data_IF_752397488511
#
_entry.id   IF_752397488511
#
_cell.length_a   1.000
_cell.length_b   1.000
_cell.length_c   1.000
_cell.angle_alpha   90.00
_cell.angle_beta   90.00
_cell.angle_gamma   90.00
#
_symmetry.space_group_name_H-M   'P 1'
#
loop_
_entity.id
_entity.type
_entity.pdbx_description
1 polymer ?
#
# COMPACT_ATOMS: atom_id res chain seq x y z
N UNK A 1 -35.27 22.90 11.85
CA UNK A 1 -36.08 21.72 11.93
C UNK A 1 -35.65 20.69 12.89
N UNK A 2 -35.62 20.16 14.02
CA UNK A 2 -34.80 19.31 14.88
C UNK A 2 -35.06 18.18 13.97
N UNK A 3 -33.50 17.20 13.62
CA UNK A 3 -34.12 15.85 13.35
C UNK A 3 -34.75 15.09 13.98
N UNK A 4 -35.66 14.33 13.17
CA UNK A 4 -36.34 12.88 13.82
C UNK A 4 -35.82 11.69 13.99
N UNK A 5 -34.46 12.02 13.99
CA UNK A 5 -33.94 10.83 14.25
C UNK A 5 -33.42 9.85 12.84
N UNK A 6 -34.87 9.93 11.81
CA UNK A 6 -34.60 8.95 10.47
C UNK A 6 -33.70 9.06 9.45
N UNK A 7 -32.95 9.99 10.08
CA UNK A 7 -31.66 10.34 8.63
C UNK A 7 -30.19 9.81 9.46
N UNK A 8 -30.32 9.54 10.82
CA UNK A 8 -29.33 9.25 11.75
C UNK A 8 -28.47 7.55 11.16
N UNK A 9 -27.16 7.78 11.11
CA UNK A 9 -26.44 6.66 10.56
C UNK A 9 -26.98 5.41 11.05
N UNK A 10 -27.22 5.33 12.50
CA UNK A 10 -27.92 4.34 13.40
C UNK A 10 -29.57 3.68 12.56
N UNK A 11 -29.75 4.55 12.27
CA UNK A 11 -31.57 3.87 11.50
C UNK A 11 -31.12 3.44 9.68
N UNK A 12 -30.25 4.13 9.42
CA UNK A 12 -29.68 3.44 7.62
C UNK A 12 -29.10 2.06 8.05
N UNK A 13 -30.04 1.34 6.52
CA UNK A 13 -29.44 -0.26 6.05
C UNK A 13 -28.98 0.02 4.57
N UNK A 14 -27.89 -0.40 4.34
CA UNK A 14 -27.71 -0.46 2.71
C UNK A 14 -27.83 -2.37 2.80
N UNK A 15 -29.31 -2.16 1.49
CA UNK A 15 -29.90 -3.15 1.36
C UNK A 15 -30.15 -3.40 -0.37
N UNK A 16 -29.42 -4.31 -1.04
CA UNK A 16 -29.78 -4.63 -2.59
C UNK A 16 -31.27 -4.54 -2.51
N UNK A 17 -31.12 -4.44 -3.88
CA UNK A 17 -32.73 -4.02 -4.78
C UNK A 17 -33.60 -5.23 -4.20
N UNK A 18 -32.85 -6.67 -4.47
CA UNK A 18 -34.12 -7.53 -3.63
C UNK A 18 -34.30 -7.75 -2.19
N UNK A 19 -33.58 -7.57 -1.38
CA UNK A 19 -33.65 -7.49 -0.09
C UNK A 19 -34.70 -5.93 0.37
N UNK A 20 -34.50 -5.08 -0.39
CA UNK A 20 -35.10 -3.75 -0.39
C UNK A 20 -36.57 -4.55 -0.23
N UNK A 21 -36.82 -4.82 -1.59
CA UNK A 21 -38.57 -5.20 -2.09
C UNK A 21 -38.88 -6.24 -0.81
N UNK A 22 -37.76 -7.17 -0.72
CA UNK A 22 -38.71 -8.30 0.04
C UNK A 22 -38.97 -7.86 1.68
N UNK A 23 -37.77 -7.04 2.59
CA UNK A 23 -38.54 -5.81 3.83
C UNK A 23 -39.69 -5.21 3.92
N UNK A 24 -39.41 -4.20 2.51
CA UNK A 24 -40.92 -3.78 2.28
C UNK A 24 -42.25 -4.58 2.68
N UNK A 25 -41.94 -5.85 1.66
CA UNK A 25 -43.53 -6.73 1.20
C UNK A 25 -43.24 -7.75 2.37
N UNK A 26 -42.69 -7.78 3.62
CA UNK A 26 -43.00 -8.21 4.64
C UNK A 26 -42.32 -7.84 6.03
N UNK A 27 -43.32 -6.77 6.20
CA UNK A 27 -42.93 -5.97 7.76
C UNK A 27 -43.22 -6.96 8.62
N UNK A 28 -43.81 -8.16 8.88
CA UNK A 28 -44.31 -8.79 9.71
C UNK A 28 -42.96 -9.31 10.12
N UNK A 29 -42.29 -10.21 9.47
CA UNK A 29 -40.86 -11.04 8.90
C UNK A 29 -39.73 -9.97 9.33
N UNK A 30 -39.87 -8.91 8.94
CA UNK A 30 -38.77 -7.74 9.46
C UNK A 30 -39.22 -6.56 9.96
N UNK A 31 -40.04 -6.85 11.17
CA UNK A 31 -40.38 -5.48 11.92
C UNK A 31 -38.54 -4.76 12.52
N UNK A 32 -38.89 -3.68 12.73
CA UNK A 32 -37.50 -2.46 12.84
C UNK A 32 -36.17 -3.13 14.48
N UNK A 33 -36.66 -4.14 15.31
CA UNK A 33 -35.75 -4.79 15.82
C UNK A 33 -34.90 -5.71 15.36
N UNK A 34 -35.40 -6.54 14.65
CA UNK A 34 -34.80 -7.64 13.80
C UNK A 34 -33.67 -6.79 12.84
N UNK A 35 -34.20 -5.79 11.91
CA UNK A 35 -33.25 -5.24 11.08
C UNK A 35 -31.90 -4.38 12.03
N UNK A 36 -32.39 -3.75 13.04
CA UNK A 36 -31.19 -3.40 14.20
C UNK A 36 -30.09 -4.31 14.40
N UNK A 37 -30.58 -5.44 14.64
CA UNK A 37 -29.74 -6.61 14.83
C UNK A 37 -29.30 -7.11 14.27
N UNK A 38 -29.59 -7.07 12.72
CA UNK A 38 -29.22 -7.47 11.21
C UNK A 38 -28.03 -6.35 10.87
N UNK A 39 -28.09 -5.62 11.21
CA UNK A 39 -26.95 -4.11 10.90
C UNK A 39 -26.09 -4.43 12.25
N UNK A 40 -25.92 -4.78 13.33
CA UNK A 40 -25.10 -4.49 14.27
C UNK A 40 -24.71 -5.91 14.63
N UNK A 41 -25.40 -6.80 13.79
CA UNK A 41 -24.18 -8.09 13.33
C UNK A 41 -22.92 -7.82 12.13
N UNK A 42 -24.27 -7.46 11.08
CA UNK A 42 -23.06 -7.16 10.22
C UNK A 42 -21.73 -5.96 10.71
N UNK A 43 -22.23 -4.95 10.89
CA UNK A 43 -20.77 -3.83 10.99
C UNK A 43 -19.90 -4.54 12.44
N UNK A 44 -20.24 -5.36 13.20
CA UNK A 44 -19.39 -6.70 14.11
C UNK A 44 -18.63 -7.09 13.25
N UNK A 45 -19.39 -7.88 12.22
CA UNK A 45 -18.73 -9.11 11.22
C UNK A 45 -17.45 -7.81 10.40
N UNK A 46 -17.35 -7.39 9.83
CA UNK A 46 -16.89 -6.11 9.05
C UNK A 46 -16.12 -5.45 9.73
N UNK A 47 -16.01 -5.19 11.53
CA UNK A 47 -14.73 -4.88 12.03
C UNK A 47 -14.11 -6.12 12.54
N UNK A 48 -14.55 -7.24 12.96
CA UNK A 48 -14.11 -8.32 13.15
C UNK A 48 -13.23 -9.06 12.11
N UNK A 49 -13.21 -8.85 10.41
CA UNK A 49 -12.97 -9.10 9.32
C UNK A 49 -11.62 -8.02 8.88
N UNK A 50 -11.70 -7.13 9.21
CA UNK A 50 -10.95 -5.96 8.95
C UNK A 50 -9.75 -5.64 9.76
N UNK A 51 -10.21 -6.06 11.49
CA UNK A 51 -9.39 -6.55 12.09
C UNK A 51 -8.65 -7.46 12.07
N UNK A 52 -9.21 -8.71 11.78
CA UNK A 52 -8.02 -10.03 11.49
C UNK A 52 -7.38 -10.04 10.07
N UNK A 53 -7.89 -8.90 9.13
CA UNK A 53 -6.93 -9.05 8.17
C UNK A 53 -6.04 -8.08 8.27
N UNK A 54 -5.96 -6.94 9.45
CA UNK A 54 -4.95 -6.25 9.85
C UNK A 54 -4.07 -6.85 10.41
N UNK A 55 -4.39 -7.40 11.26
CA UNK A 55 -3.60 -8.54 12.29
C UNK A 55 -3.21 -10.41 11.56
N UNK A 56 -3.37 -10.70 9.73
CA UNK A 56 -3.17 -11.37 9.69
C UNK A 56 -1.49 -10.95 8.71
N UNK A 57 -0.68 -11.71 9.57
CA UNK A 57 0.52 -11.40 9.12
C UNK A 57 0.67 -12.70 7.86
N UNK A 58 0.72 -12.31 6.41
CA UNK A 58 0.60 -13.63 5.51
C UNK A 58 2.20 -14.02 5.92
N UNK A 59 1.81 -15.16 5.61
CA UNK A 59 3.51 -16.53 6.13
C UNK A 59 4.18 -16.43 4.77
N UNK A 60 3.50 -15.80 3.98
CA UNK A 60 3.71 -15.75 2.27
C UNK A 60 4.74 -14.33 1.98
N UNK A 61 4.49 -13.37 3.03
CA UNK A 61 5.02 -11.82 2.34
C UNK A 61 6.03 -11.82 2.63
N UNK A 62 6.53 -11.69 1.50
CA UNK A 62 8.29 -11.56 1.02
C UNK A 62 8.46 -10.27 1.81
N UNK A 63 9.78 -10.25 2.83
CA UNK A 63 10.19 -9.13 3.38
C UNK A 63 10.74 -8.05 2.44
N UNK A 64 10.45 -6.48 2.52
CA UNK A 64 10.91 -5.92 1.83
C UNK A 64 12.21 -5.12 2.07
N UNK A 65 13.61 -5.22 2.02
CA UNK A 65 14.24 -4.92 3.15
C UNK A 65 14.37 -3.27 3.04
N UNK A 66 15.18 -2.43 3.79
CA UNK A 66 15.20 -0.94 4.11
C UNK A 66 15.86 -0.80 3.08
N UNK A 67 16.12 0.51 2.14
CA UNK A 67 16.91 0.30 1.42
C UNK A 67 17.81 2.42 1.88
N UNK A 68 19.33 1.60 2.06
CA UNK A 68 20.59 2.40 2.59
C UNK A 68 21.04 4.09 1.68
N UNK A 69 21.30 3.68 0.13
CA UNK A 69 21.84 4.11 -0.62
C UNK A 69 20.91 3.90 -2.25
N UNK A 70 21.40 4.77 -3.12
CA UNK A 70 21.14 4.85 -4.39
C UNK A 70 21.31 4.29 -5.00
N UNK A 71 22.81 2.66 -4.68
CA UNK A 71 23.20 1.48 -5.35
C UNK A 71 21.90 0.54 -5.05
N UNK A 72 21.54 1.02 -3.84
CA UNK A 72 20.27 -0.24 -3.49
C UNK A 72 18.85 0.10 -4.03
N UNK A 73 18.64 1.52 -4.39
CA UNK A 73 17.08 1.72 -5.15
C UNK A 73 17.26 1.22 -6.22
N UNK A 74 18.39 1.62 -7.43
CA UNK A 74 19.06 1.36 -8.87
C UNK A 74 19.25 -0.13 -8.79
N UNK A 75 19.10 -1.03 -7.78
CA UNK A 75 19.16 -2.35 -7.72
C UNK A 75 17.59 -3.07 -7.91
N UNK A 76 16.78 -2.39 -7.48
CA UNK A 76 15.53 -2.64 -7.37
C UNK A 76 14.93 -2.17 -8.74
N UNK A 77 14.72 -1.09 -9.44
CA UNK A 77 14.28 -0.07 -10.11
C UNK A 77 14.98 -0.31 -11.51
N UNK A 78 16.03 -0.94 -11.98
CA UNK A 78 16.62 -0.77 -12.93
C UNK A 78 16.23 -2.62 -13.46
N UNK A 79 16.20 -2.82 -15.10
CA UNK A 79 15.94 -3.49 -15.18
C UNK A 79 14.18 -4.12 -15.08
N UNK A 80 13.56 -3.24 -14.46
CA UNK A 80 12.44 -3.47 -14.02
C UNK A 80 11.24 -3.58 -15.34
N UNK A 81 10.34 -4.16 -15.32
CA UNK A 81 8.86 -4.11 -16.38
C UNK A 81 7.99 -3.49 -16.02
N UNK A 82 7.59 -2.99 -14.96
CA UNK A 82 6.79 -2.69 -13.71
C UNK A 82 6.82 -2.65 -12.64
N UNK A 83 6.43 -1.17 -12.34
CA UNK A 83 6.02 -0.34 -10.80
C UNK A 83 5.24 -0.22 -9.92
N UNK A 84 5.54 -0.93 -8.56
CA UNK A 84 4.76 -1.39 -7.80
C UNK A 84 5.15 -0.70 -6.22
N UNK A 85 4.51 1.28 -6.38
CA UNK A 85 4.93 1.57 -5.71
C UNK A 85 4.10 2.26 -4.69
N UNK A 86 4.07 2.75 -3.62
CA UNK A 86 3.42 2.81 -2.51
C UNK A 86 3.98 3.99 -1.83
N UNK A 87 3.35 5.44 -1.86
CA UNK A 87 4.06 6.71 -1.39
C UNK A 87 3.31 6.62 -0.40
N UNK A 88 3.02 7.99 0.30
CA UNK A 88 2.31 8.43 1.43
C UNK A 88 0.83 9.24 1.10
N UNK A 89 0.14 9.30 1.75
CA UNK A 89 -1.36 9.84 1.18
C UNK A 89 -2.16 10.81 2.35
N UNK A 90 -2.66 11.88 1.85
CA UNK A 90 -3.68 12.58 2.80
C UNK A 90 -4.51 12.05 2.96
N UNK A 91 -5.06 11.83 4.14
CA UNK A 91 -4.97 13.09 5.44
C UNK A 91 -3.71 12.02 6.33
N UNK A 92 -3.66 11.17 5.85
CA UNK A 92 -2.51 10.15 6.74
C UNK A 92 -0.95 10.78 7.14
N UNK A 93 -0.92 11.76 5.95
CA UNK A 93 0.89 12.13 5.84
C UNK A 93 0.18 13.87 5.98
N UNK A 94 0.89 14.86 6.46
CA UNK A 94 1.27 16.39 6.11
C UNK A 94 1.61 16.13 4.72
N UNK A 95 1.17 17.36 3.94
CA UNK A 95 1.31 17.58 2.35
C UNK A 95 2.88 17.80 2.09
N UNK A 96 3.73 18.35 3.05
CA UNK A 96 5.06 18.54 2.65
C UNK A 96 5.74 16.99 2.76
N UNK A 97 4.92 16.20 3.30
CA UNK A 97 5.92 14.95 3.64
C UNK A 97 5.49 13.48 2.13
N UNK A 98 4.18 14.09 1.99
CA UNK A 98 3.27 13.38 0.74
C UNK A 98 4.15 14.01 -0.45
N UNK A 99 4.27 15.20 -0.55
CA UNK A 99 4.81 15.97 -1.92
C UNK A 99 6.59 14.94 -2.12
N UNK A 100 7.44 15.64 -0.75
CA UNK A 100 8.18 14.44 -0.98
C UNK A 100 8.50 12.96 -1.42
N UNK A 101 7.73 12.22 -0.82
CA UNK A 101 7.61 10.92 -1.33
C UNK A 101 7.54 10.91 -2.80
N UNK A 102 6.07 11.47 -3.51
CA UNK A 102 6.02 11.39 -4.90
C UNK A 102 7.02 12.17 -5.76
N UNK A 103 7.66 12.98 -4.96
CA UNK A 103 8.95 13.90 -6.09
C UNK A 103 10.09 12.67 -6.08
N UNK A 104 10.03 11.56 -4.72
CA UNK A 104 11.62 10.70 -4.88
C UNK A 104 10.76 9.15 -6.06
N UNK A 105 9.37 9.15 -5.32
CA UNK A 105 8.84 8.01 -6.70
C UNK A 105 8.72 8.13 -8.04
N UNK A 106 8.29 9.17 -8.33
CA UNK A 106 8.73 9.63 -9.67
C UNK A 106 10.38 9.76 -10.10
N UNK A 107 11.18 9.73 -9.17
CA UNK A 107 12.33 10.22 -9.79
C UNK A 107 13.24 8.44 -9.81
N UNK A 108 12.82 8.02 -9.01
CA UNK A 108 12.87 6.38 -9.01
C UNK A 108 12.22 5.94 -10.13
N UNK A 109 11.30 5.81 -10.89
CA UNK A 109 10.52 5.43 -11.90
C UNK A 109 11.23 6.15 -13.41
N UNK A 110 11.57 7.16 -13.06
CA UNK A 110 11.93 7.73 -14.39
C UNK A 110 13.71 7.22 -14.73
N UNK A 111 14.32 7.20 -13.46
CA UNK A 111 15.93 6.29 -13.59
C UNK A 111 15.11 5.00 -13.80
N UNK A 112 14.23 4.21 -13.36
CA UNK A 112 13.98 2.91 -13.55
C UNK A 112 13.81 2.61 -15.27
N UNK A 113 12.71 3.60 -16.01
CA UNK A 113 12.38 3.21 -17.12
C UNK A 113 13.30 3.86 -18.12
N UNK A 114 14.34 4.48 -17.80
CA UNK A 114 15.79 4.71 -19.04
C UNK A 114 17.18 3.53 -18.39
N UNK A 115 16.66 2.78 -17.56
CA UNK A 115 17.58 2.38 -17.19
C UNK A 115 18.80 1.40 -17.75
N UNK A 116 17.99 0.46 -18.90
CA UNK A 116 18.91 0.09 -20.09
C UNK A 116 19.91 1.18 -21.11
N UNK A 117 19.44 2.53 -21.05
CA UNK A 117 19.58 3.41 -21.44
C UNK A 117 20.95 3.97 -21.21
N UNK A 118 20.65 4.08 -19.83
CA UNK A 118 22.03 4.38 -18.83
C UNK A 118 22.88 3.30 -18.59
N UNK A 119 22.69 2.25 -18.53
CA UNK A 119 23.46 1.11 -18.86
C UNK A 119 24.24 1.13 -19.91
N UNK A 120 23.99 1.66 -21.33
CA UNK A 120 24.30 1.59 -22.89
C UNK A 120 25.63 2.67 -22.91
N UNK A 121 25.09 4.17 -22.36
CA UNK A 121 26.17 5.19 -22.10
C UNK A 121 27.37 4.68 -21.01
N UNK A 122 26.97 4.07 -19.91
CA UNK A 122 28.59 3.55 -19.29
C UNK A 122 28.49 3.89 -18.04
N UNK A 123 29.72 3.64 -17.15
CA UNK A 123 29.74 3.81 -15.48
C UNK A 123 29.69 4.59 -14.83
N UNK A 124 29.99 5.69 -15.92
CA UNK A 124 29.39 7.02 -15.28
C UNK A 124 27.82 7.22 -15.48
N UNK A 125 27.30 7.79 -16.48
CA UNK A 125 25.84 7.33 -16.04
C UNK A 125 25.35 6.60 -14.82
N UNK A 126 25.38 5.21 -15.04
CA UNK A 126 25.08 4.60 -13.55
C UNK A 126 25.56 5.41 -12.48
N UNK A 127 26.83 5.38 -12.41
CA UNK A 127 26.99 6.77 -11.18
C UNK A 127 26.11 7.59 -10.67
N UNK A 128 26.07 8.73 -11.99
CA UNK A 128 24.93 9.73 -11.78
C UNK A 128 23.80 9.02 -11.37
N UNK A 129 23.20 8.53 -11.90
CA UNK A 129 21.70 7.84 -11.36
C UNK A 129 22.09 7.36 -10.00
N UNK A 130 22.21 6.34 -9.55
CA UNK A 130 23.07 5.93 -8.23
C UNK A 130 23.64 7.71 -6.85
N UNK A 131 23.47 8.38 -7.42
CA UNK A 131 23.64 9.88 -6.92
C UNK A 131 22.69 10.61 -6.29
N UNK A 132 21.94 10.36 -7.43
CA UNK A 132 20.67 11.41 -7.67
C UNK A 132 19.72 10.55 -6.84
N UNK A 133 19.59 9.34 -6.80
CA UNK A 133 18.66 8.78 -5.94
C UNK A 133 19.10 9.18 -4.37
N UNK A 134 20.29 8.44 -4.09
CA UNK A 134 21.23 8.92 -2.57
C UNK A 134 20.92 10.11 -2.48
N UNK A 135 20.53 11.35 -2.85
CA UNK A 135 20.41 12.54 -2.62
C UNK A 135 18.61 12.78 -2.25
N UNK A 136 17.95 12.09 -3.04
CA UNK A 136 16.71 12.19 -2.75
C UNK A 136 16.60 11.06 -1.57
N UNK A 137 17.17 10.00 -1.36
CA UNK A 137 16.70 9.23 0.13
C UNK A 137 17.43 10.02 0.82
N UNK A 138 18.22 10.46 0.99
CA UNK A 138 18.84 11.56 2.10
C UNK A 138 17.67 12.63 2.08
N UNK A 139 16.90 13.30 1.59
CA UNK A 139 15.81 14.11 1.93
C UNK A 139 14.86 13.93 2.70
N UNK A 140 14.72 12.46 2.14
CA UNK A 140 13.33 11.65 2.50
C UNK A 140 13.71 11.39 3.97
N UNK A 141 15.02 10.64 4.57
CA UNK A 141 15.38 10.20 5.78
C UNK A 141 15.44 11.79 6.84
N UNK A 142 15.60 12.95 6.40
CA UNK A 142 16.04 14.38 6.81
C UNK A 142 14.37 14.68 7.07
N UNK A 143 13.63 14.33 6.65
CA UNK A 143 12.24 14.20 6.73
C UNK A 143 11.34 13.30 7.77
N UNK A 144 12.06 12.00 8.46
CA UNK A 144 11.72 10.94 9.03
C UNK A 144 11.15 9.94 8.31
N UNK A 145 11.12 10.33 7.09
CA UNK A 145 10.90 9.22 6.38
C UNK A 145 11.71 7.55 6.21
N UNK A 146 11.77 6.06 5.74
CA UNK A 146 11.94 5.51 5.75
C UNK A 146 11.85 4.47 4.41
N UNK A 147 12.50 4.27 3.40
CA UNK A 147 12.74 3.61 2.32
C UNK A 147 12.67 2.29 2.17
N UNK A 148 11.38 1.55 1.43
CA UNK A 148 11.82 -0.20 1.50
C UNK A 148 11.17 -0.16 0.32
N UNK A 149 12.38 -1.58 -0.20
CA UNK A 149 11.87 -1.87 -1.52
C UNK A 149 12.42 -3.04 -1.99
N UNK A 150 12.32 -4.12 -2.83
CA UNK A 150 12.59 -5.25 -3.62
C UNK A 150 12.05 -5.29 -4.85
N UNK A 151 12.82 -6.22 -5.63
CA UNK A 151 12.85 -6.74 -7.48
C UNK A 151 11.95 -7.68 -7.31
N UNK A 152 10.70 -8.24 -7.36
CA UNK A 152 10.29 -9.22 -7.54
C UNK A 152 9.50 -9.71 -9.20
N UNK A 153 9.37 -11.43 -9.46
CA UNK A 153 8.89 -12.12 -10.56
C UNK A 153 7.79 -11.91 -10.01
N UNK A 154 7.09 -11.25 -10.60
CA UNK A 154 4.96 -11.76 -10.07
C UNK A 154 4.25 -12.24 -11.67
N UNK A 155 3.59 -13.34 -11.46
CA UNK A 155 2.88 -13.92 -13.04
C UNK A 155 1.98 -13.51 -12.94
N UNK A 156 1.41 -13.17 -14.16
CA UNK A 156 0.38 -11.78 -14.61
C UNK A 156 -0.44 -12.79 -15.99
N UNK A 157 -1.48 -13.36 -15.32
CA UNK A 157 -2.10 -13.74 -16.50
C UNK A 157 -3.00 -13.13 -17.22
N UNK A 158 -2.88 -12.87 -18.68
CA UNK A 158 -3.82 -11.99 -19.60
C UNK A 158 -4.12 -12.90 -20.91
N UNK A 159 -5.83 -12.43 -21.20
CA UNK A 159 -6.36 -13.56 -21.68
C UNK A 159 -5.74 -14.83 -21.96
N UNK A 160 -5.70 -15.62 -20.74
CA UNK A 160 -5.26 -16.93 -20.85
C UNK A 160 -3.76 -17.25 -21.06
N UNK A 161 -2.77 -16.38 -20.82
CA UNK A 161 -1.54 -16.39 -21.31
C UNK A 161 -0.61 -15.85 -19.97
N UNK A 162 0.25 -16.85 -19.12
CA UNK A 162 0.83 -16.45 -18.34
C UNK A 162 2.25 -15.75 -18.83
N UNK A 163 2.53 -15.04 -18.04
CA UNK A 163 3.39 -13.52 -18.61
C UNK A 163 4.12 -13.61 -17.02
N UNK A 164 5.75 -13.61 -17.02
CA UNK A 164 6.30 -13.16 -15.72
C UNK A 164 7.04 -12.03 -16.38
N UNK A 165 6.52 -11.10 -14.88
CA UNK A 165 6.98 -9.48 -15.28
C UNK A 165 7.81 -9.31 -14.10
N UNK A 166 9.17 -8.68 -14.20
CA UNK A 166 10.16 -7.94 -13.39
C UNK A 166 9.28 -7.17 -12.92
N UNK A 167 8.40 -6.79 -11.31
CA UNK A 167 8.67 -5.32 -10.31
C UNK A 167 9.23 -4.95 -9.09
N UNK A 168 9.19 -3.97 -9.61
CA UNK A 168 9.82 -2.87 -8.82
C UNK A 168 9.02 -2.75 -7.76
N UNK A 169 9.17 -3.15 -6.54
CA UNK A 169 8.16 -2.71 -5.65
C UNK A 169 8.66 -1.70 -4.90
N UNK A 170 8.49 -0.53 -4.07
CA UNK A 170 9.25 0.56 -3.57
C UNK A 170 8.36 1.08 -2.29
N UNK A 171 8.15 1.15 -1.09
CA UNK A 171 7.20 1.37 -0.23
C UNK A 171 7.72 2.83 0.53
N UNK A 172 7.35 3.50 1.25
CA UNK A 172 7.38 4.61 1.99
C UNK A 172 6.82 4.53 3.27
N UNK A 173 7.58 4.57 4.35
CA UNK A 173 6.82 4.69 5.54
C UNK A 173 7.51 5.58 6.41
N UNK A 174 6.89 6.30 7.75
CA UNK A 174 7.16 7.18 8.58
C UNK A 174 7.71 6.50 9.77
N UNK A 175 8.78 7.32 10.33
CA UNK A 175 9.57 6.34 11.32
C UNK A 175 8.28 6.12 12.51
N UNK A 176 8.01 4.98 12.82
CA UNK A 176 7.16 4.32 13.96
C UNK A 176 6.28 3.74 13.11
N UNK A 177 5.70 4.34 12.26
CA UNK A 177 4.57 3.10 11.49
C UNK A 177 4.77 1.60 12.03
N UNK A 178 3.30 1.17 12.51
CA UNK A 178 2.97 0.26 13.15
C UNK A 178 3.20 -1.35 12.09
N UNK A 179 3.43 -0.82 10.54
CA UNK A 179 3.49 -1.60 9.61
C UNK A 179 4.69 -1.89 9.27
N UNK A 180 5.79 -1.37 10.12
CA UNK A 180 7.18 -1.47 10.15
C UNK A 180 7.75 -2.16 11.12
N UNK A 181 8.29 -3.68 10.59
CA UNK A 181 8.33 -4.64 11.72
C UNK A 181 10.09 -4.89 11.36
N UNK A 182 10.68 -4.44 12.42
CA UNK A 182 12.44 -4.41 12.59
C UNK A 182 12.70 -5.41 12.96
N UNK A 183 12.99 -6.82 12.07
CA UNK A 183 13.90 -8.21 12.71
C UNK A 183 15.00 -8.05 12.85
N UNK A 184 15.17 -7.39 14.30
CA UNK A 184 16.44 -7.95 14.92
C UNK A 184 17.28 -8.92 14.19
N UNK A 185 18.53 -9.07 13.59
CA UNK A 185 19.18 -10.04 13.43
C UNK A 185 19.50 -11.00 14.86
N UNK A 186 19.24 -12.18 14.09
CA UNK A 186 19.44 -13.31 15.21
C UNK A 186 20.68 -13.15 15.96
N UNK A 187 20.36 -12.49 17.68
CA UNK A 187 21.57 -12.53 18.29
C UNK A 187 22.46 -13.64 17.64
N UNK A 188 24.11 -13.63 16.99
CA UNK A 188 24.69 -14.40 16.57
C UNK A 188 25.17 -14.75 18.20
N UNK A 189 25.29 -16.32 18.69
CA UNK A 189 25.49 -17.21 19.62
C UNK A 189 27.29 -17.48 19.27
N UNK A 190 27.70 -16.18 19.91
CA UNK A 190 29.48 -16.51 20.02
C UNK A 190 30.11 -17.56 19.37
#
# INVERSE_FOLDING_TARGET
MPGNGKDELDNLLLLCRVHHKQVDDQIEEFPAGKLRKIKGAHERWVADTLDAALEASDPEATPIPALHSGADIWSVVAGAEAYDFHGLEEPDAPKNLVDASDGFLQEAHDWGEISDDVKLQGFGSIREAKRSLSTRLDELRALGLRVFGAQNTRAVTHSGVKVQLCVATIAIAQEGDSRIHIEEPPDEVF
#
